data_IF_612225585320
#
_entry.id   IF_612225585320
#
_cell.length_a   1.000
_cell.length_b   1.000
_cell.length_c   1.000
_cell.angle_alpha   90.00
_cell.angle_beta   90.00
_cell.angle_gamma   90.00
#
_symmetry.space_group_name_H-M   'P 1'
#
loop_
_entity.id
_entity.type
_entity.pdbx_description
1 polymer ?
#
# COMPACT_ATOMS: atom_id res chain seq x y z
N UNK A 1 -57.83 -18.50 -9.37
CA UNK A 1 -57.44 -17.93 -8.17
C UNK A 1 -56.29 -17.09 -7.93
N UNK A 2 -56.47 -15.65 -8.50
CA UNK A 2 -57.26 -14.31 -7.84
C UNK A 2 -56.65 -13.87 -6.25
N UNK A 3 -55.79 -12.94 -6.72
CA UNK A 3 -55.45 -11.16 -6.54
C UNK A 3 -55.55 -11.31 -4.39
N UNK A 4 -54.36 -10.51 -3.97
CA UNK A 4 -54.88 -8.97 -3.97
C UNK A 4 -52.99 -8.34 -3.15
N UNK A 5 -52.97 -7.34 -3.55
CA UNK A 5 -52.36 -5.83 -2.95
C UNK A 5 -52.62 -5.33 -2.39
N UNK A 6 -51.73 -4.74 -1.76
CA UNK A 6 -52.18 -3.91 -0.36
C UNK A 6 -50.68 -3.22 0.13
N UNK A 7 -49.97 -1.81 -0.78
CA UNK A 7 -50.60 -0.49 -0.99
C UNK A 7 -50.42 0.30 0.97
N UNK A 8 -49.67 1.48 1.21
CA UNK A 8 -49.19 2.14 2.00
C UNK A 8 -47.89 2.35 2.21
N UNK A 9 -47.15 3.29 1.96
CA UNK A 9 -47.62 5.03 1.92
C UNK A 9 -47.43 5.43 3.36
N UNK A 10 -46.44 6.34 3.80
CA UNK A 10 -46.67 6.98 4.71
C UNK A 10 -45.14 8.17 4.71
N UNK A 11 -45.49 9.26 4.48
CA UNK A 11 -44.76 10.64 4.54
C UNK A 11 -44.23 10.45 6.12
N UNK A 12 -42.79 11.19 6.01
CA UNK A 12 -42.02 11.80 7.02
C UNK A 12 -41.72 12.94 7.24
N UNK A 13 -40.88 14.31 7.44
CA UNK A 13 -39.91 15.02 7.07
C UNK A 13 -38.28 15.27 7.33
N UNK A 14 -37.62 15.83 6.88
CA UNK A 14 -36.47 16.44 6.62
C UNK A 14 -36.05 16.71 8.21
N UNK A 15 -35.11 17.05 8.64
CA UNK A 15 -34.56 17.84 9.65
C UNK A 15 -33.83 19.13 8.94
N UNK A 16 -34.70 20.40 8.97
CA UNK A 16 -34.02 21.75 8.96
C UNK A 16 -33.12 21.57 10.18
N UNK A 17 -32.08 22.88 10.48
CA UNK A 17 -31.52 23.90 11.13
C UNK A 17 -30.54 23.69 12.14
N UNK A 18 -29.64 23.96 11.94
CA UNK A 18 -28.26 24.02 12.82
C UNK A 18 -27.52 25.45 12.54
N UNK A 19 -27.37 26.49 12.20
CA UNK A 19 -26.39 27.50 12.12
C UNK A 19 -26.94 28.25 13.60
N UNK A 20 -25.36 28.45 14.11
CA UNK A 20 -25.11 29.40 15.09
C UNK A 20 -23.37 29.31 15.46
N UNK A 21 -22.36 29.61 15.82
CA UNK A 21 -22.72 31.16 16.43
C UNK A 21 -21.44 31.65 17.03
N UNK A 22 -20.41 31.67 16.93
CA UNK A 22 -19.26 33.05 17.37
C UNK A 22 -18.23 32.50 18.88
N UNK A 23 -17.51 32.98 19.07
CA UNK A 23 -16.82 33.58 20.21
C UNK A 23 -15.23 33.03 19.95
N UNK A 24 -14.32 33.70 19.68
CA UNK A 24 -13.44 34.25 20.89
C UNK A 24 -12.62 33.44 21.60
N UNK A 25 -11.10 33.89 21.81
CA UNK A 25 -10.40 34.86 21.94
C UNK A 25 -8.91 34.43 21.88
N UNK A 26 -7.90 35.27 21.78
CA UNK A 26 -6.69 35.39 22.21
C UNK A 26 -5.79 33.96 21.59
N UNK A 27 -4.63 34.74 21.61
CA UNK A 27 -3.86 35.87 22.09
C UNK A 27 -1.71 36.03 21.14
N UNK A 28 -2.22 37.09 21.36
CA UNK A 28 -0.75 37.76 20.36
C UNK A 28 0.42 36.59 21.61
N UNK A 29 2.03 36.52 20.96
CA UNK A 29 2.98 35.80 21.29
C UNK A 29 4.19 35.72 20.57
N UNK A 30 4.66 37.33 19.83
CA UNK A 30 5.58 37.29 19.40
C UNK A 30 7.22 37.53 20.22
N UNK A 31 8.13 36.83 19.85
CA UNK A 31 9.35 37.14 20.25
C UNK A 31 10.16 36.68 19.27
N UNK A 32 10.89 37.92 18.27
CA UNK A 32 11.59 38.78 18.61
C UNK A 32 13.38 38.64 18.80
N UNK A 33 13.73 38.90 17.94
CA UNK A 33 15.38 39.30 18.60
C UNK A 33 16.24 38.52 17.56
N UNK A 34 16.90 39.44 16.79
CA UNK A 34 17.98 39.27 15.98
C UNK A 34 19.73 39.15 16.57
N UNK A 35 20.00 38.32 16.38
CA UNK A 35 21.75 38.94 15.87
C UNK A 35 22.34 39.06 16.87
N UNK A 36 24.06 38.55 17.82
CA UNK A 36 25.03 38.65 18.33
C UNK A 36 26.38 38.04 17.78
N UNK A 37 27.31 38.89 17.50
CA UNK A 37 28.29 38.34 17.06
C UNK A 37 29.57 38.54 18.17
N UNK A 38 30.23 38.07 18.48
CA UNK A 38 31.38 38.07 19.66
C UNK A 38 32.80 36.40 18.78
N UNK A 39 33.78 37.29 18.21
CA UNK A 39 34.78 37.90 18.47
C UNK A 39 35.30 37.13 19.78
N UNK A 40 36.39 35.97 19.19
CA UNK A 40 38.07 35.78 19.75
C UNK A 40 37.80 34.88 20.93
N UNK A 41 38.21 34.02 21.09
CA UNK A 41 39.63 33.28 21.47
C UNK A 41 39.96 32.32 21.37
N UNK A 42 40.97 31.62 20.31
CA UNK A 42 41.87 30.31 20.04
C UNK A 42 41.62 29.31 20.67
N UNK A 43 41.42 27.98 20.37
CA UNK A 43 41.42 27.04 21.26
C UNK A 43 43.32 26.53 21.53
N UNK A 44 43.83 25.94 22.48
CA UNK A 44 45.13 25.41 22.89
C UNK A 44 45.66 24.14 21.98
N UNK A 45 46.78 24.28 21.55
CA UNK A 45 46.76 23.12 20.70
C UNK A 45 47.66 22.00 21.77
N UNK A 46 46.68 20.64 21.24
CA UNK A 46 46.32 19.88 21.96
C UNK A 46 46.60 18.73 21.06
N UNK A 47 47.84 18.02 21.77
CA UNK A 47 48.67 17.14 20.60
C UNK A 47 47.68 15.84 20.17
N UNK A 48 46.91 16.16 18.75
CA UNK A 48 46.27 14.79 18.32
C UNK A 48 47.38 13.88 17.74
N UNK A 49 47.35 12.76 18.76
CA UNK A 49 47.76 11.20 18.13
C UNK A 49 46.76 10.58 16.81
N UNK A 50 46.90 10.95 16.01
CA UNK A 50 46.44 10.33 14.88
C UNK A 50 46.20 8.43 15.26
N UNK A 51 45.48 8.53 15.64
CA UNK A 51 44.85 6.45 15.89
C UNK A 51 44.58 6.50 14.10
N UNK A 52 45.51 6.13 13.38
CA UNK A 52 44.77 5.52 11.96
C UNK A 52 44.11 4.58 12.58
N UNK A 53 42.95 4.27 12.40
CA UNK A 53 41.70 2.82 12.09
C UNK A 53 41.66 2.45 10.73
N UNK A 54 42.81 2.08 10.41
CA UNK A 54 42.94 0.95 8.89
C UNK A 54 41.84 0.10 9.47
N UNK A 55 40.88 0.21 8.56
CA UNK A 55 40.17 -1.26 7.85
C UNK A 55 38.26 -1.91 8.18
N UNK A 56 38.06 -0.55 7.33
CA UNK A 56 36.98 -1.07 6.71
C UNK A 56 36.73 -1.67 5.37
N UNK A 57 36.93 -3.09 5.39
CA UNK A 57 37.66 -3.21 4.06
C UNK A 57 36.51 -2.34 3.32
N UNK A 58 36.37 -2.54 1.52
CA UNK A 58 36.08 -2.15 0.68
C UNK A 58 34.58 -2.87 0.45
N UNK A 59 33.52 -2.53 0.77
CA UNK A 59 32.47 -3.42 0.40
C UNK A 59 32.27 -3.64 -0.89
N UNK A 60 32.45 -5.09 -1.42
CA UNK A 60 32.10 -5.71 -2.64
C UNK A 60 31.09 -5.18 -3.33
N UNK A 61 31.23 -4.58 -4.14
CA UNK A 61 30.35 -4.33 -5.39
C UNK A 61 29.06 -5.17 -5.59
N UNK A 62 28.04 -4.58 -4.51
CA UNK A 62 26.68 -5.43 -4.78
C UNK A 62 26.52 -5.82 -5.88
N UNK A 63 26.29 -7.01 -6.77
CA UNK A 63 25.53 -7.35 -8.15
C UNK A 63 24.44 -6.96 -7.95
N UNK A 64 24.26 -6.37 -9.65
CA UNK A 64 22.99 -5.36 -9.76
C UNK A 64 21.98 -6.09 -9.43
N UNK A 65 20.98 -6.11 -8.94
CA UNK A 65 19.41 -6.85 -9.24
C UNK A 65 18.97 -7.10 -10.43
N UNK A 66 18.45 -8.09 -11.09
CA UNK A 66 17.60 -7.67 -12.50
C UNK A 66 16.49 -6.50 -12.09
N UNK A 67 16.30 -6.02 -13.91
CA UNK A 67 15.34 -4.70 -13.30
C UNK A 67 13.90 -5.70 -13.40
N UNK A 68 12.73 -5.06 -12.71
CA UNK A 68 11.52 -5.73 -12.48
C UNK A 68 10.15 -5.59 -13.75
N UNK A 69 9.52 -6.29 -14.30
CA UNK A 69 9.13 -5.80 -15.34
C UNK A 69 8.48 -4.33 -15.02
N UNK A 70 7.77 -4.23 -14.39
CA UNK A 70 6.95 -2.86 -13.72
C UNK A 70 8.33 -1.61 -13.87
N UNK A 71 9.16 -1.98 -13.49
CA UNK A 71 10.29 -0.45 -13.92
C UNK A 71 10.92 -0.36 -15.29
N UNK A 72 10.95 -1.40 -16.04
CA UNK A 72 11.07 -1.46 -17.61
C UNK A 72 9.99 -0.67 -17.80
N UNK A 73 8.60 -1.16 -17.36
CA UNK A 73 7.24 -0.10 -18.13
C UNK A 73 7.54 1.23 -17.64
N UNK A 74 7.70 1.59 -16.43
CA UNK A 74 7.94 2.69 -16.15
C UNK A 74 9.10 3.61 -16.49
N UNK A 75 9.96 2.95 -16.83
CA UNK A 75 11.21 3.73 -17.58
C UNK A 75 11.80 3.54 -19.40
N UNK A 76 10.49 2.69 -19.67
CA UNK A 76 9.65 2.98 -21.09
C UNK A 76 8.56 4.40 -21.35
N UNK A 77 8.12 4.46 -20.18
CA UNK A 77 6.89 5.85 -20.19
C UNK A 77 5.71 5.10 -20.45
N UNK A 78 5.15 3.89 -20.68
CA UNK A 78 4.46 2.68 -21.04
C UNK A 78 2.69 3.30 -20.40
N UNK A 79 1.87 3.52 -20.70
CA UNK A 79 0.39 3.93 -19.77
C UNK A 79 0.00 2.62 -19.72
N UNK A 80 0.40 1.17 -20.23
CA UNK A 80 -1.04 0.38 -20.56
C UNK A 80 -0.05 -0.49 -20.59
N UNK A 81 -0.27 -1.90 -20.38
CA UNK A 81 0.12 -3.44 -20.66
C UNK A 81 -0.16 -4.27 -19.52
N UNK A 82 0.58 -5.44 -20.23
CA UNK A 82 0.73 -6.59 -19.38
C UNK A 82 1.09 -6.49 -17.61
N UNK A 83 0.73 -6.90 -16.89
CA UNK A 83 1.57 -6.75 -15.61
C UNK A 83 2.08 -8.53 -15.08
N UNK A 84 3.64 -8.33 -14.72
CA UNK A 84 4.17 -9.41 -14.74
C UNK A 84 4.54 -9.35 -12.99
N UNK A 85 4.70 -10.26 -12.12
CA UNK A 85 5.14 -10.92 -11.34
C UNK A 85 5.92 -11.32 -11.26
N UNK A 86 7.85 -11.01 -10.24
CA UNK A 86 8.54 -12.58 -10.52
C UNK A 86 8.46 -12.76 -9.17
N UNK A 87 8.73 -14.16 -8.82
CA UNK A 87 8.73 -14.85 -7.77
C UNK A 87 9.74 -15.10 -7.45
N UNK A 88 10.62 -15.72 -6.23
CA UNK A 88 11.47 -16.05 -6.06
C UNK A 88 12.13 -17.42 -6.46
N UNK A 89 13.21 -17.49 -7.12
CA UNK A 89 13.52 -19.35 -7.73
C UNK A 89 12.95 -20.27 -6.73
N UNK A 90 12.75 -19.92 -5.29
CA UNK A 90 13.25 -20.93 -4.34
C UNK A 90 11.67 -21.12 -3.93
N UNK A 91 10.27 -20.29 -4.92
CA UNK A 91 9.12 -20.53 -4.42
C UNK A 91 8.49 -21.74 -4.32
N UNK A 92 7.96 -22.30 -2.91
CA UNK A 92 7.24 -23.41 -2.87
C UNK A 92 6.48 -23.44 -3.86
N UNK A 93 5.64 -24.44 -4.22
CA UNK A 93 4.55 -25.18 -4.55
C UNK A 93 3.35 -24.20 -4.30
N UNK A 94 2.94 -24.20 -2.69
CA UNK A 94 2.49 -23.52 -2.25
C UNK A 94 2.12 -22.18 -2.53
N UNK A 95 3.38 -21.05 -2.00
CA UNK A 95 3.92 -20.10 -2.29
C UNK A 95 3.39 -19.41 -4.25
N UNK A 96 3.55 -20.29 -5.05
CA UNK A 96 2.99 -20.65 -6.72
C UNK A 96 1.94 -20.54 -6.66
N UNK A 97 0.81 -20.87 -5.77
CA UNK A 97 -0.62 -21.09 -5.82
C UNK A 97 -0.95 -20.11 -5.10
N UNK A 98 -0.32 -19.46 -3.85
CA UNK A 98 -0.69 -17.62 -3.34
C UNK A 98 -0.71 -16.65 -4.06
N UNK A 99 0.66 -17.06 -5.45
CA UNK A 99 0.65 -15.66 -6.54
C UNK A 99 -0.46 -16.02 -7.37
N UNK A 100 -0.60 -16.87 -7.77
CA UNK A 100 -1.68 -17.75 -8.58
C UNK A 100 -3.12 -17.37 -8.68
N UNK A 101 -3.28 -17.15 -7.25
CA UNK A 101 -4.58 -16.80 -6.46
C UNK A 101 -5.02 -15.08 -6.54
N UNK A 102 -3.60 -14.57 -6.50
CA UNK A 102 -3.66 -13.33 -6.86
C UNK A 102 -3.52 -12.71 -8.56
N UNK A 103 -2.86 -13.49 -8.61
CA UNK A 103 -3.58 -13.09 -10.12
C UNK A 103 -4.71 -13.57 -10.92
N UNK A 104 -5.46 -14.28 -10.51
CA UNK A 104 -6.67 -14.72 -10.93
C UNK A 104 -7.90 -13.64 -10.46
N UNK A 105 -7.74 -13.36 -9.25
CA UNK A 105 -8.21 -12.37 -8.20
C UNK A 105 -8.24 -10.76 -9.46
N UNK A 106 -6.76 -10.39 -9.13
CA UNK A 106 -6.72 -9.48 -10.31
C UNK A 106 -6.90 -9.52 -11.68
N UNK A 107 -6.99 -9.98 -12.29
CA UNK A 107 -7.85 -10.98 -13.12
C UNK A 107 -9.27 -10.79 -13.48
N UNK A 108 -9.79 -11.53 -12.60
CA UNK A 108 -11.24 -11.13 -12.08
C UNK A 108 -11.83 -10.11 -11.87
N UNK A 109 -11.08 -9.14 -11.38
CA UNK A 109 -11.85 -7.83 -11.05
C UNK A 109 -11.03 -6.69 -12.08
N UNK A 110 -10.42 -7.20 -13.08
CA UNK A 110 -10.63 -7.04 -14.44
C UNK A 110 -11.21 -7.42 -15.53
N UNK A 111 -11.98 -7.82 -15.22
CA UNK A 111 -12.99 -8.13 -16.42
C UNK A 111 -14.12 -8.15 -15.59
N UNK A 112 -14.51 -7.75 -14.77
CA UNK A 112 -15.68 -7.26 -13.89
C UNK A 112 -15.74 -5.93 -13.76
N UNK A 113 -14.74 -4.76 -14.42
CA UNK A 113 -14.56 -3.54 -14.43
C UNK A 113 -14.28 -3.08 -12.66
N UNK A 114 -13.48 -3.81 -12.19
CA UNK A 114 -13.43 -3.46 -10.84
C UNK A 114 -12.13 -2.69 -10.05
N UNK A 115 -11.06 -2.89 -11.48
CA UNK A 115 -9.84 -2.32 -11.61
C UNK A 115 -10.22 -0.42 -11.39
N UNK A 116 -9.02 0.27 -10.78
CA UNK A 116 -9.58 1.76 -11.03
C UNK A 116 -9.67 1.82 -12.18
N UNK A 117 -10.56 2.94 -12.65
CA UNK A 117 -10.42 3.48 -13.73
C UNK A 117 -9.57 4.56 -14.56
N UNK A 118 -8.56 4.68 -13.43
CA UNK A 118 -7.45 5.72 -13.97
C UNK A 118 -6.28 4.77 -13.78
N UNK A 119 -6.23 3.63 -13.73
CA UNK A 119 -5.25 2.56 -13.90
C UNK A 119 -4.82 2.90 -12.42
N UNK A 120 -3.87 2.11 -12.02
CA UNK A 120 -2.83 2.20 -11.09
C UNK A 120 -2.92 3.59 -10.07
N UNK A 121 -3.38 3.20 -8.72
CA UNK A 121 -3.40 4.53 -7.81
C UNK A 121 -2.21 4.42 -6.99
N UNK A 122 -1.38 5.93 -6.36
CA UNK A 122 -1.26 5.65 -5.25
C UNK A 122 -1.75 5.44 -4.08
N UNK A 123 -1.26 4.81 -2.66
CA UNK A 123 -1.65 4.47 -1.84
C UNK A 123 -1.08 5.42 -0.71
N UNK A 124 -1.69 6.80 -0.84
CA UNK A 124 -0.98 7.71 0.31
C UNK A 124 -2.82 7.87 1.21
N UNK A 125 -2.03 8.92 1.86
CA UNK A 125 -3.09 9.39 2.85
C UNK A 125 -4.73 8.63 3.13
N UNK A 126 -5.56 9.25 3.02
CA UNK A 126 -6.74 8.71 3.73
C UNK A 126 -6.76 6.71 2.78
N UNK A 127 -6.68 6.97 1.52
CA UNK A 127 -6.47 5.52 1.05
C UNK A 127 -5.98 4.40 1.80
N UNK A 128 -4.51 4.88 2.26
CA UNK A 128 -3.76 4.16 3.20
C UNK A 128 -4.18 3.78 4.39
N UNK A 129 -4.62 4.74 4.90
CA UNK A 129 -5.23 4.38 6.51
C UNK A 129 -6.59 3.69 6.57
N UNK A 130 -7.72 3.79 5.54
CA UNK A 130 -8.55 3.03 5.22
C UNK A 130 -7.87 1.05 4.96
N UNK A 131 -7.07 1.66 4.13
CA UNK A 131 -6.57 0.03 3.90
C UNK A 131 -6.04 -0.74 4.99
N UNK A 132 -5.23 0.08 5.92
CA UNK A 132 -4.99 -0.43 6.96
C UNK A 132 -6.08 -0.99 8.01
N UNK A 133 -6.61 -0.02 7.86
CA UNK A 133 -8.29 0.29 9.10
C UNK A 133 -8.70 -1.44 8.58
N UNK A 134 -8.92 -1.62 7.02
CA UNK A 134 -9.74 -2.82 6.41
C UNK A 134 -8.82 -4.17 6.84
N UNK A 135 -7.37 -3.75 6.91
CA UNK A 135 -6.72 -5.03 6.90
C UNK A 135 -6.93 -5.20 8.63
N UNK A 136 -6.84 -4.35 9.35
CA UNK A 136 -7.13 -4.55 10.34
C UNK A 136 -8.40 -5.29 11.19
N UNK A 137 -9.53 -4.84 10.70
CA UNK A 137 -11.00 -5.34 10.84
C UNK A 137 -11.11 -6.96 10.39
N UNK A 138 -10.49 -7.12 9.28
CA UNK A 138 -10.10 -8.73 8.67
C UNK A 138 -9.46 -9.79 9.32
N UNK A 139 -8.33 -9.20 9.95
CA UNK A 139 -7.11 -9.99 10.90
C UNK A 139 -8.23 -9.78 12.61
N UNK A 140 -9.29 -8.71 13.07
CA UNK A 140 -10.09 -9.24 14.16
C UNK A 140 -11.65 -9.96 13.61
N UNK A 141 -11.90 -10.11 12.48
CA UNK A 141 -12.95 -10.65 12.29
C UNK A 141 -12.47 -12.39 12.08
N UNK A 142 -10.98 -12.85 11.56
CA UNK A 142 -10.57 -14.40 11.60
C UNK A 142 -10.13 -14.42 12.79
N UNK A 143 -9.66 -13.37 13.84
CA UNK A 143 -9.13 -14.22 15.26
C UNK A 143 -10.54 -14.48 15.99
N UNK A 144 -11.97 -13.77 15.87
CA UNK A 144 -12.97 -13.95 16.58
C UNK A 144 -14.21 -14.82 15.67
N UNK A 145 -13.51 -15.54 14.82
CA UNK A 145 -13.76 -16.79 14.35
C UNK A 145 -13.56 -17.84 15.23
N UNK A 146 -14.25 -18.88 15.77
CA UNK A 146 -13.72 -19.75 16.55
C UNK A 146 -13.42 -21.16 15.51
N UNK A 147 -14.30 -21.03 14.62
CA UNK A 147 -13.62 -22.08 13.35
C UNK A 147 -12.46 -21.68 12.25
N UNK A 148 -11.57 -20.47 12.50
CA UNK A 148 -11.31 -20.02 11.60
C UNK A 148 -9.97 -19.41 12.44
N UNK A 149 -8.91 -20.25 11.73
CA UNK A 149 -7.38 -20.01 12.06
C UNK A 149 -6.80 -19.46 10.66
N UNK A 150 -7.89 -18.30 10.30
CA UNK A 150 -7.47 -18.04 9.17
C UNK A 150 -6.29 -17.57 8.08
N UNK A 151 -5.51 -17.31 9.01
CA UNK A 151 -3.70 -16.64 8.91
C UNK A 151 -2.61 -17.36 9.68
N UNK A 152 -2.64 -17.54 10.82
CA UNK A 152 -1.79 -18.03 11.77
C UNK A 152 -0.94 -17.43 11.26
N UNK A 153 0.09 -17.88 11.18
CA UNK A 153 1.72 -17.55 10.67
C UNK A 153 1.75 -16.68 9.39
N UNK A 154 1.00 -16.75 8.31
CA UNK A 154 0.31 -15.78 7.07
C UNK A 154 -0.59 -14.56 7.71
N UNK A 155 -0.61 -13.93 6.19
CA UNK A 155 -0.99 -12.83 6.02
C UNK A 155 -2.54 -12.77 5.82
N UNK A 156 -2.99 -12.13 5.80
CA UNK A 156 -4.60 -11.09 5.09
C UNK A 156 -4.18 -10.35 4.22
N UNK A 157 -4.44 -11.01 3.09
CA UNK A 157 -3.71 -10.42 1.71
C UNK A 157 -4.84 -10.02 0.87
N UNK A 158 -4.68 -8.55 0.11
CA UNK A 158 -5.45 -8.14 -0.85
C UNK A 158 -5.32 -8.55 -1.78
N UNK A 159 -6.53 -8.79 -2.24
CA UNK A 159 -7.23 -9.85 -4.11
C UNK A 159 -7.91 -8.95 -4.25
N UNK A 160 -7.47 -8.27 -5.45
CA UNK A 160 -5.98 -7.61 -5.64
C UNK A 160 -5.57 -6.67 -4.59
N UNK A 161 -4.32 -5.98 -4.72
CA UNK A 161 -3.60 -5.04 -4.07
C UNK A 161 -4.62 -4.25 -4.49
N UNK A 162 -4.89 -2.81 -3.38
CA UNK A 162 -5.52 -1.74 -3.28
C UNK A 162 -4.72 -0.66 -4.58
N UNK A 163 -3.96 -0.77 -4.72
CA UNK A 163 -3.22 0.06 -5.87
C UNK A 163 -4.26 -0.45 -7.21
N UNK A 164 -4.18 -1.45 -7.60
CA UNK A 164 -5.14 -1.96 -8.80
C UNK A 164 -6.65 -1.61 -8.89
N UNK A 165 -7.29 -1.46 -7.30
CA UNK A 165 -8.58 -1.14 -7.37
C UNK A 165 -8.72 0.34 -7.18
N UNK A 166 -7.83 1.12 -5.97
CA UNK A 166 -8.15 2.04 -5.46
C UNK A 166 -9.39 1.92 -4.31
N UNK A 167 -9.58 0.72 -3.75
CA UNK A 167 -10.40 0.38 -2.42
C UNK A 167 -9.52 -0.38 -1.65
N UNK A 168 -9.74 0.18 -0.41
CA UNK A 168 -9.57 -0.33 0.75
C UNK A 168 -9.73 -1.75 1.26
N UNK A 169 -11.60 -2.07 1.04
CA UNK A 169 -11.53 -3.54 0.74
C UNK A 169 -11.79 -4.13 -0.61
N UNK A 170 -10.60 -5.29 0.16
CA UNK A 170 -10.16 -6.12 -2.36
C UNK A 170 -11.96 -6.59 -2.50
N UNK A 171 -12.10 -6.23 -3.72
CA UNK A 171 -13.09 -6.43 -4.28
C UNK A 171 -12.93 -8.18 -4.74
N UNK A 172 -12.09 -8.91 -4.62
CA UNK A 172 -11.66 -10.34 -4.65
C UNK A 172 -11.87 -11.21 -2.98
N UNK A 173 -11.84 -10.10 -2.42
CA UNK A 173 -11.97 -10.29 -0.77
C UNK A 173 -9.81 -10.53 -0.21
N UNK A 174 -10.24 -11.28 0.77
CA UNK A 174 -8.73 -11.26 1.58
C UNK A 174 -7.87 -12.79 1.02
N UNK A 175 -6.89 -12.98 0.85
CA UNK A 175 -6.18 -14.56 0.76
C UNK A 175 -5.80 -14.24 1.89
N UNK A 176 -4.81 -15.98 2.25
CA UNK A 176 -4.28 -15.96 3.27
C UNK A 176 -3.06 -16.41 2.54
N UNK A 177 -1.55 -15.35 2.68
CA UNK A 177 -0.43 -15.63 1.86
C UNK A 177 0.42 -15.61 2.68
N UNK A 178 1.93 -16.22 2.19
CA UNK A 178 2.86 -16.24 3.58
C UNK A 178 3.09 -14.70 3.36
N UNK A 179 3.90 -14.23 4.53
CA UNK A 179 4.39 -12.51 4.34
C UNK A 179 5.42 -12.31 3.24
N UNK A 180 6.31 -13.52 2.77
CA UNK A 180 6.90 -13.56 1.78
C UNK A 180 6.50 -13.13 0.30
N UNK A 181 5.20 -13.44 -0.40
CA UNK A 181 4.65 -13.39 -1.22
C UNK A 181 3.53 -12.04 -1.33
N UNK A 182 3.15 -12.33 -0.31
CA UNK A 182 2.67 -10.69 -0.07
C UNK A 182 3.52 -9.51 -0.02
N UNK A 183 4.63 -9.40 0.15
CA UNK A 183 5.59 -8.72 -0.02
C UNK A 183 6.23 -8.57 -1.28
N UNK A 184 6.18 -9.26 -1.73
CA UNK A 184 6.95 -9.54 -3.19
C UNK A 184 5.94 -9.31 -4.36
N UNK A 185 4.47 -9.81 -4.29
CA UNK A 185 3.35 -9.08 -5.08
C UNK A 185 3.28 -7.22 -4.77
N UNK A 186 3.39 -7.04 -3.69
CA UNK A 186 3.36 -5.24 -3.11
C UNK A 186 4.15 -4.93 -3.63
N UNK A 187 5.82 -4.89 -3.35
CA UNK A 187 6.75 -4.44 -3.52
C UNK A 187 6.72 -4.42 -4.71
N UNK A 188 6.44 -5.48 -6.45
CA UNK A 188 6.03 -5.06 -7.55
C UNK A 188 5.24 -4.07 -8.13
N UNK A 189 4.32 -4.70 -7.50
CA UNK A 189 2.78 -3.20 -7.89
C UNK A 189 3.35 -1.93 -7.79
N UNK A 190 4.18 -1.70 -6.82
CA UNK A 190 4.83 -0.11 -6.62
C UNK A 190 5.89 -0.09 -8.20
N UNK A 191 6.35 -0.92 -8.76
CA UNK A 191 7.19 -0.43 -9.14
C UNK A 191 6.74 0.37 -11.42
N UNK A 192 5.54 0.04 -10.99
CA UNK A 192 4.71 0.53 -12.44
C UNK A 192 4.51 2.00 -12.21
N UNK A 193 4.50 2.54 -13.48
CA UNK A 193 3.82 3.96 -12.93
C UNK A 193 2.48 4.18 -12.21
N UNK A 194 1.94 5.15 -11.52
CA UNK A 194 0.71 6.03 -11.43
C UNK A 194 -0.08 6.18 -12.58
N UNK A 195 -0.95 5.40 -12.81
CA UNK A 195 -1.80 5.64 -14.58
C UNK A 195 -1.60 4.47 -15.13
N UNK A 196 -0.51 3.39 -14.70
CA UNK A 196 -0.99 2.16 -15.26
C UNK A 196 -1.86 1.79 -15.55
N UNK A 197 -2.31 0.94 -16.72
CA UNK A 197 -3.81 0.36 -17.41
C UNK A 197 -3.21 -0.98 -17.26
N UNK A 198 -3.84 -1.87 -16.20
CA UNK A 198 -3.28 -3.40 -17.04
C UNK A 198 -4.05 -4.22 -17.94
N UNK A 199 -3.44 -4.44 -19.18
CA UNK A 199 -4.27 -5.63 -20.23
C UNK A 199 -5.03 -6.85 -19.26
N UNK A 200 -3.05 -7.75 -18.69
CA UNK A 200 -3.77 -8.63 -17.81
C UNK A 200 -2.31 -8.84 -16.86
N UNK A 201 -2.77 -9.79 -15.68
CA UNK A 201 -1.92 -10.26 -14.51
C UNK A 201 -1.06 -11.27 -14.98
N UNK A 202 -0.24 -11.99 -14.70
CA UNK A 202 0.82 -13.22 -14.81
C UNK A 202 1.69 -12.58 -13.73
N UNK A 203 2.11 -14.09 -13.36
CA UNK A 203 3.79 -14.36 -12.73
C UNK A 203 4.45 -15.52 -13.62
N UNK A 204 5.98 -15.14 -13.29
CA UNK A 204 6.90 -15.74 -13.59
C UNK A 204 7.99 -16.47 -12.73
N UNK A 205 8.42 -17.39 -12.41
CA UNK A 205 9.49 -17.98 -11.67
C UNK A 205 10.72 -17.05 -12.11
N UNK A 206 11.66 -16.50 -11.27
CA UNK A 206 12.85 -16.28 -11.72
C UNK A 206 13.29 -18.02 -12.10
N UNK A 207 14.44 -18.12 -12.74
CA UNK A 207 15.25 -18.84 -13.66
C UNK A 207 16.80 -18.73 -12.82
#
# INVERSE_FOLDING_TARGET
>A
MARRRNTGGDDGPAPEGGSGGSGAEGGSGGWGGRRRRGTGSGPPQGNFVARSVSGVPPSTPRKKRPVTFGTEQRRAGTQSGPVKFRLPKDATEAEKAQAQEYVDAANKAKRDGELSPTGRVSVKGQLAQDKDEAAAAERTRAANDPNDTAYGDDVAAHLPDTTWTGKADPPGGWGRHTNRINSVLGSQSGRYPEGYQPTEFSYEVET
#
